data_IF_514131492582
#
_entry.id   IF_514131492582
#
_cell.length_a   1.000
_cell.length_b   1.000
_cell.length_c   1.000
_cell.angle_alpha   90.00
_cell.angle_beta   90.00
_cell.angle_gamma   90.00
#
_symmetry.space_group_name_H-M   'P 1'
#
loop_
_entity.id
_entity.type
_entity.pdbx_description
1 polymer ?
#
# COMPACT_ATOMS: atom_id res chain seq x y z
N UNK A 1 -23.51 28.51 -14.34
CA UNK A 1 -21.86 28.47 -14.55
C UNK A 1 -21.64 26.99 -13.74
N UNK A 2 -21.26 26.66 -14.72
CA UNK A 2 -20.70 24.77 -14.99
C UNK A 2 -18.90 25.15 -14.78
N UNK A 3 -18.72 24.83 -13.25
CA UNK A 3 -17.01 24.72 -12.83
C UNK A 3 -16.86 24.57 -13.65
N UNK A 4 -15.57 24.48 -14.63
CA UNK A 4 -14.64 23.70 -15.40
C UNK A 4 -14.35 22.74 -14.45
N UNK A 5 -14.77 21.29 -14.52
CA UNK A 5 -14.71 20.17 -14.15
C UNK A 5 -13.32 19.98 -14.49
N UNK A 6 -11.85 19.91 -13.64
CA UNK A 6 -10.40 19.91 -14.30
C UNK A 6 -10.46 18.56 -14.26
N UNK A 7 -9.39 18.16 -15.72
CA UNK A 7 -9.54 17.00 -16.12
C UNK A 7 -8.61 16.43 -15.16
N UNK A 8 -9.77 15.05 -15.35
CA UNK A 8 -9.32 14.19 -13.87
C UNK A 8 -7.92 13.73 -14.16
N UNK A 9 -6.91 13.96 -13.07
CA UNK A 9 -6.28 12.87 -13.58
C UNK A 9 -6.13 10.85 -13.36
N UNK A 10 -5.44 10.40 -14.44
CA UNK A 10 -5.40 9.26 -14.89
C UNK A 10 -4.27 8.06 -14.23
N UNK A 11 -4.87 6.75 -13.93
CA UNK A 11 -4.26 6.12 -13.41
C UNK A 11 -4.94 4.45 -13.73
N UNK A 12 -3.31 4.21 -14.39
CA UNK A 12 -3.60 2.41 -14.66
C UNK A 12 -3.03 1.22 -13.50
N UNK A 13 -3.89 0.84 -12.68
CA UNK A 13 -3.46 -0.29 -12.22
C UNK A 13 -3.26 -1.59 -12.07
N UNK A 14 -2.63 -1.94 -12.90
CA UNK A 14 -2.73 -3.35 -13.30
C UNK A 14 -3.77 -3.80 -14.28
N UNK A 15 -4.11 -2.41 -15.29
CA UNK A 15 -5.45 -2.98 -15.60
C UNK A 15 -7.16 -2.29 -15.14
N UNK A 16 -6.83 -2.16 -13.79
CA UNK A 16 -7.71 -0.72 -13.39
C UNK A 16 -7.74 0.45 -13.29
N UNK A 17 -8.70 0.86 -14.23
CA UNK A 17 -8.61 2.43 -14.69
C UNK A 17 -9.20 3.42 -13.70
N UNK A 18 -8.43 4.64 -12.77
CA UNK A 18 -9.03 5.11 -11.89
C UNK A 18 -8.87 6.14 -12.55
N UNK A 19 -9.96 7.28 -12.28
CA UNK A 19 -9.76 8.82 -12.39
C UNK A 19 -10.00 9.21 -10.71
N UNK A 20 -9.04 10.41 -10.75
CA UNK A 20 -9.28 11.20 -9.77
C UNK A 20 -9.21 12.66 -9.90
N UNK A 21 -9.87 13.09 -9.39
CA UNK A 21 -10.71 14.38 -9.97
C UNK A 21 -11.54 15.17 -8.63
N UNK A 22 -11.98 16.45 -9.20
CA UNK A 22 -12.69 17.46 -7.90
C UNK A 22 -12.54 19.04 -8.58
N UNK A 23 -13.05 19.81 -7.14
CA UNK A 23 -13.09 21.08 -6.95
C UNK A 23 -12.11 21.48 -5.86
N UNK A 24 -10.82 20.45 -5.68
CA UNK A 24 -9.44 20.79 -5.05
C UNK A 24 -8.62 20.01 -5.37
N UNK A 25 -7.90 20.61 -6.42
CA UNK A 25 -6.54 20.38 -7.28
C UNK A 25 -5.43 20.25 -6.22
N UNK A 26 -5.20 20.57 -5.15
CA UNK A 26 -3.59 20.52 -4.27
C UNK A 26 -4.00 18.30 -3.67
N UNK A 27 -5.34 18.54 -3.63
CA UNK A 27 -5.96 16.99 -2.90
C UNK A 27 -5.62 15.94 -4.07
N UNK A 28 -6.02 16.61 -5.22
CA UNK A 28 -5.89 15.59 -6.68
C UNK A 28 -4.61 15.07 -6.73
N UNK A 29 -3.72 16.22 -6.74
CA UNK A 29 -2.28 16.27 -7.26
C UNK A 29 -1.53 15.37 -6.22
N UNK A 30 -1.86 15.62 -5.00
CA UNK A 30 -1.16 14.88 -3.96
C UNK A 30 -1.40 13.62 -4.03
N UNK A 31 -2.81 12.89 -4.57
CA UNK A 31 -3.51 11.70 -4.90
C UNK A 31 -2.39 11.09 -5.68
N UNK A 32 -2.28 11.74 -6.93
CA UNK A 32 -1.85 11.60 -8.18
C UNK A 32 0.15 11.28 -8.09
N UNK A 33 0.70 12.19 -6.96
CA UNK A 33 1.66 11.68 -6.73
C UNK A 33 1.89 10.56 -6.45
N UNK A 34 1.21 10.12 -4.94
CA UNK A 34 1.38 9.18 -4.17
C UNK A 34 0.86 7.56 -5.31
N UNK A 35 0.85 8.01 -6.25
CA UNK A 35 0.03 6.42 -7.63
C UNK A 35 0.99 7.02 -8.77
N UNK A 36 2.14 7.61 -8.11
CA UNK A 36 2.75 8.58 -10.28
C UNK A 36 3.40 7.27 -10.75
N UNK A 37 3.64 5.79 -10.43
CA UNK A 37 4.21 5.05 -11.07
C UNK A 37 2.70 4.19 -12.53
N UNK A 38 1.29 4.49 -11.63
CA UNK A 38 0.44 4.00 -12.66
C UNK A 38 -0.37 5.50 -12.95
N UNK A 39 0.66 6.34 -12.91
CA UNK A 39 -0.27 7.33 -13.94
C UNK A 39 0.03 7.73 -15.48
N UNK A 40 -1.29 7.48 -16.12
CA UNK A 40 -1.46 7.38 -17.79
C UNK A 40 -2.02 8.29 -18.16
N UNK A 41 -1.56 9.18 -19.52
CA UNK A 41 -1.81 10.52 -19.79
C UNK A 41 -3.20 10.34 -20.62
N UNK A 42 -3.70 9.47 -21.17
CA UNK A 42 -5.17 8.55 -21.53
C UNK A 42 -4.90 7.19 -21.03
N UNK A 43 -6.46 6.74 -20.72
CA UNK A 43 -6.97 5.51 -19.99
C UNK A 43 -8.08 5.09 -20.47
N UNK A 44 -9.27 5.45 -21.89
CA UNK A 44 -10.16 5.60 -21.61
C UNK A 44 -11.38 5.93 -20.63
N UNK A 45 -12.69 5.14 -20.60
CA UNK A 45 -13.78 5.47 -19.65
C UNK A 45 -13.01 4.84 -17.92
N UNK A 46 -12.76 5.49 -16.93
CA UNK A 46 -12.72 4.76 -16.06
C UNK A 46 -13.50 3.90 -15.14
N UNK A 47 -12.69 2.49 -14.35
CA UNK A 47 -13.52 1.40 -13.58
C UNK A 47 -14.08 2.26 -12.64
N UNK A 48 -13.10 3.01 -11.77
CA UNK A 48 -13.68 3.77 -11.04
C UNK A 48 -13.08 5.69 -10.85
N UNK A 49 -14.19 6.19 -10.35
CA UNK A 49 -14.22 7.78 -10.23
C UNK A 49 -14.08 8.11 -8.58
N UNK A 50 -12.96 8.57 -8.57
CA UNK A 50 -13.15 8.90 -7.36
C UNK A 50 -12.85 10.99 -7.62
N UNK A 51 -13.77 11.36 -6.76
CA UNK A 51 -14.04 12.69 -6.55
C UNK A 51 -13.48 13.48 -5.12
N UNK A 52 -12.96 14.21 -4.91
CA UNK A 52 -12.78 15.23 -4.17
C UNK A 52 -13.32 16.21 -3.71
N UNK A 53 -14.28 17.24 -2.77
CA UNK A 53 -15.09 18.01 -2.69
C UNK A 53 -14.83 18.85 -1.75
N UNK A 54 -13.93 19.87 -2.07
CA UNK A 54 -13.75 20.85 -0.72
C UNK A 54 -15.20 21.86 -0.22
N UNK A 55 -15.49 20.74 0.31
CA UNK A 55 -16.66 21.54 1.42
C UNK A 55 -16.95 20.99 2.96
N UNK A 56 -17.98 20.95 3.63
CA UNK A 56 -18.79 20.98 4.72
C UNK A 56 -18.80 19.37 4.59
N UNK A 57 -19.10 18.05 5.13
CA UNK A 57 -19.89 16.82 4.94
C UNK A 57 -21.14 17.15 4.93
N UNK A 58 -21.98 16.57 4.44
CA UNK A 58 -23.41 16.21 4.51
C UNK A 58 -24.20 15.33 4.77
N UNK A 59 -24.10 15.40 6.14
CA UNK A 59 -24.83 13.94 6.45
C UNK A 59 -26.93 13.97 6.37
N UNK A 60 -27.41 14.56 6.22
CA UNK A 60 -28.57 14.62 6.01
C UNK A 60 -28.94 14.16 5.15
N UNK A 61 -28.37 13.57 4.36
CA UNK A 61 -29.10 13.47 2.80
C UNK A 61 -28.73 11.59 2.81
N UNK A 62 -28.53 11.77 3.92
CA UNK A 62 -28.27 9.74 4.07
C UNK A 62 -29.18 9.13 5.12
N UNK A 63 -30.09 10.53 5.44
CA UNK A 63 -31.29 10.03 6.57
C UNK A 63 -30.71 8.41 7.51
N UNK A 64 -31.61 8.05 8.24
CA UNK A 64 -31.22 7.08 9.22
C UNK A 64 -30.78 5.60 9.08
N UNK A 65 -29.34 5.89 8.30
CA UNK A 65 -28.53 4.36 8.04
C UNK A 65 -28.44 3.95 9.90
N UNK A 66 -28.09 2.97 10.05
CA UNK A 66 -27.65 2.67 11.70
C UNK A 66 -26.18 1.98 11.32
N UNK A 67 -25.12 2.21 11.89
CA UNK A 67 -24.11 2.35 11.73
C UNK A 67 -23.64 0.47 11.75
N UNK A 68 -22.69 0.40 10.74
CA UNK A 68 -22.07 -1.52 10.91
C UNK A 68 -21.63 -1.74 11.50
N UNK A 69 -19.96 -0.81 11.52
CA UNK A 69 -19.38 -1.05 12.60
C UNK A 69 -18.24 0.56 12.80
N UNK A 70 -18.18 0.35 13.95
CA UNK A 70 -17.25 1.61 14.32
C UNK A 70 -15.55 1.30 14.85
N UNK A 71 -14.40 2.23 14.17
CA UNK A 71 -13.26 1.61 14.15
C UNK A 71 -12.85 2.97 15.23
N UNK A 72 -11.35 3.04 15.63
CA UNK A 72 -10.80 4.42 16.09
C UNK A 72 -10.97 5.65 15.07
N UNK A 73 -10.77 5.12 13.76
CA UNK A 73 -10.72 6.15 12.86
C UNK A 73 -12.23 7.10 11.84
N UNK A 74 -12.95 6.30 12.39
CA UNK A 74 -14.03 6.93 11.42
C UNK A 74 -15.34 5.28 11.60
N UNK A 75 -16.65 5.69 11.49
CA UNK A 75 -17.81 5.05 11.53
C UNK A 75 -18.23 4.70 9.93
N UNK A 76 -18.94 3.45 10.10
CA UNK A 76 -19.16 2.85 8.15
C UNK A 76 -20.66 1.81 8.48
N UNK A 77 -21.16 2.48 7.70
CA UNK A 77 -22.68 2.68 6.93
C UNK A 77 -22.53 2.32 5.76
N UNK A 78 -23.72 0.81 5.74
CA UNK A 78 -24.09 0.00 4.71
C UNK A 78 -25.46 0.78 4.15
N UNK A 79 -25.88 1.19 3.19
CA UNK A 79 -26.45 1.56 2.59
C UNK A 79 -27.23 0.92 0.71
N UNK A 80 -27.75 -0.20 1.15
CA UNK A 80 -27.93 -0.95 -0.27
C UNK A 80 -26.56 -0.86 -1.22
N UNK A 81 -26.32 -0.36 -2.48
CA UNK A 81 -25.11 -0.43 -2.90
C UNK A 81 -23.79 0.66 -2.08
N UNK A 82 -24.02 1.56 -1.55
CA UNK A 82 -23.58 2.38 -0.80
C UNK A 82 -22.93 2.22 0.54
N UNK A 83 -21.11 2.41 0.56
CA UNK A 83 -20.37 2.16 1.85
C UNK A 83 -20.29 3.76 2.06
N UNK A 84 -20.93 4.16 3.32
CA UNK A 84 -20.57 5.89 3.70
C UNK A 84 -19.41 5.59 4.73
N UNK A 85 -18.74 6.40 4.53
CA UNK A 85 -17.51 6.29 6.41
C UNK A 85 -17.57 7.54 6.34
N UNK A 86 -17.83 7.67 7.67
CA UNK A 86 -17.72 9.25 8.56
C UNK A 86 -16.64 8.94 9.33
N UNK A 87 -15.90 9.99 9.38
CA UNK A 87 -14.39 10.59 9.91
C UNK A 87 -14.71 11.76 11.06
N UNK A 88 -15.75 10.96 11.90
CA UNK A 88 -15.97 11.44 12.87
C UNK A 88 -16.58 13.04 12.79
N UNK A 89 -17.41 13.47 11.70
CA UNK A 89 -17.85 14.35 11.30
C UNK A 89 -17.04 15.70 10.72
N UNK A 90 -15.89 15.15 10.60
CA UNK A 90 -14.48 16.14 9.85
C UNK A 90 -14.99 15.61 8.52
N UNK A 91 -15.04 14.40 7.94
CA UNK A 91 -15.29 13.81 6.55
C UNK A 91 -16.17 13.52 6.45
N UNK A 92 -16.43 12.84 4.83
CA UNK A 92 -17.16 11.92 5.12
C UNK A 92 -16.91 11.26 3.32
N UNK A 93 -16.84 10.28 3.16
CA UNK A 93 -16.90 8.95 1.90
C UNK A 93 -17.97 8.49 1.56
N UNK A 94 -18.30 8.58 0.60
CA UNK A 94 -19.69 7.39 -0.08
C UNK A 94 -18.59 6.68 -1.30
N UNK A 95 -18.86 5.23 -1.31
CA UNK A 95 -18.19 4.75 -1.94
C UNK A 95 -19.99 3.62 -2.85
N UNK A 96 -20.37 4.24 -3.89
CA UNK A 96 -21.03 3.45 -4.89
C UNK A 96 -20.61 2.23 -5.52
N UNK A 97 -20.82 1.26 -5.17
CA UNK A 97 -20.20 -0.27 -5.89
C UNK A 97 -21.28 -0.56 -6.94
N UNK A 98 -22.02 0.27 -7.35
CA UNK A 98 -23.14 0.06 -8.56
C UNK A 98 -22.52 0.63 -10.26
N UNK A 99 -22.18 1.94 -9.40
CA UNK A 99 -21.44 3.00 -10.63
C UNK A 99 -19.55 2.78 -10.45
N UNK A 100 -19.47 2.82 -9.31
CA UNK A 100 -17.63 2.47 -9.69
C UNK A 100 -17.28 3.91 -8.52
N UNK A 101 -18.13 5.06 -7.97
CA UNK A 101 -18.29 6.54 -7.75
C UNK A 101 -17.86 6.28 -6.38
N UNK A 102 -16.86 7.20 -6.11
CA UNK A 102 -16.29 7.71 -5.04
C UNK A 102 -16.41 8.89 -4.60
N UNK A 103 -17.03 9.65 -3.78
CA UNK A 103 -16.92 10.69 -3.58
C UNK A 103 -16.91 11.09 -1.75
N UNK A 104 -15.42 12.18 -1.95
CA UNK A 104 -15.17 12.30 -0.40
C UNK A 104 -15.31 13.61 -0.43
N UNK A 105 -15.78 14.35 1.01
CA UNK A 105 -15.72 15.71 1.10
C UNK A 105 -15.74 15.76 2.63
N UNK A 106 -14.91 17.24 3.01
CA UNK A 106 -14.72 17.70 3.85
C UNK A 106 -13.30 18.98 3.99
N UNK A 107 -13.48 19.64 4.85
CA UNK A 107 -12.46 21.15 4.87
C UNK A 107 -11.11 20.72 5.29
N UNK A 108 -10.70 19.50 6.02
CA UNK A 108 -9.48 19.69 5.98
C UNK A 108 -8.65 18.68 5.13
N UNK A 109 -7.53 19.51 4.27
CA UNK A 109 -6.77 18.78 3.26
C UNK A 109 -6.20 17.70 3.49
N UNK A 110 -5.41 17.15 4.17
CA UNK A 110 -5.14 16.52 5.07
C UNK A 110 -6.00 14.75 5.34
N UNK A 111 -7.20 15.07 5.75
CA UNK A 111 -7.72 14.20 5.86
C UNK A 111 -8.32 13.59 4.79
N UNK A 112 -8.97 14.44 3.91
CA UNK A 112 -10.06 14.65 2.26
C UNK A 112 -8.61 13.77 1.72
N UNK A 113 -7.14 13.96 2.00
CA UNK A 113 -6.15 13.49 0.77
C UNK A 113 -5.78 11.91 1.30
N UNK A 114 -6.01 11.83 2.93
CA UNK A 114 -5.77 10.39 3.23
C UNK A 114 -6.69 9.66 2.96
N UNK A 115 -8.17 10.02 2.92
CA UNK A 115 -9.28 9.45 2.67
C UNK A 115 -9.55 8.90 1.27
N UNK A 116 -9.04 9.69 -0.04
CA UNK A 116 -9.15 8.89 -1.08
C UNK A 116 -7.95 8.68 -1.55
N UNK A 117 -6.40 9.05 -0.58
CA UNK A 117 -5.60 7.55 -0.92
C UNK A 117 -5.66 6.54 -0.72
N UNK A 118 -6.63 6.16 0.70
CA UNK A 118 -7.27 4.75 1.21
C UNK A 118 -8.57 3.75 0.36
N UNK A 119 -8.94 4.77 -0.28
CA UNK A 119 -10.17 4.40 -1.59
C UNK A 119 -9.39 4.03 -2.51
N UNK A 120 -8.66 4.70 -3.63
CA UNK A 120 -7.60 3.94 -3.97
C UNK A 120 -7.10 2.79 -3.87
N UNK A 121 -5.68 2.98 -2.88
CA UNK A 121 -5.24 1.81 -2.75
C UNK A 121 -6.68 0.55 -2.57
N UNK A 122 -7.57 0.44 -1.83
CA UNK A 122 -8.58 -0.23 -1.25
C UNK A 122 -9.06 -1.00 -3.04
N UNK A 123 -9.63 0.39 -3.92
CA UNK A 123 -10.24 -0.58 -4.59
C UNK A 123 -8.79 -1.20 -5.68
N UNK A 124 -8.11 -0.44 -5.98
CA UNK A 124 -6.87 -1.36 -6.27
C UNK A 124 -6.39 -2.61 -5.77
N UNK A 125 -6.51 -3.09 -4.42
CA UNK A 125 -6.24 -4.11 -3.65
C UNK A 125 -7.74 -5.13 -4.16
N UNK A 126 -9.16 -4.43 -4.24
CA UNK A 126 -9.67 -5.98 -4.52
C UNK A 126 -9.45 -6.35 -6.19
N UNK A 127 -9.54 -5.14 -7.02
CA UNK A 127 -8.74 -5.68 -8.42
C UNK A 127 -7.72 -6.45 -8.34
N UNK A 128 -6.68 -6.49 -7.64
CA UNK A 128 -5.21 -7.22 -7.77
C UNK A 128 -5.50 -8.68 -6.86
N UNK A 129 -6.61 -8.52 -6.09
CA UNK A 129 -6.77 -9.93 -5.71
C UNK A 129 -7.69 -10.93 -6.55
N UNK A 130 -8.66 -9.92 -7.38
CA UNK A 130 -9.10 -11.22 -8.49
C UNK A 130 -8.03 -11.56 -9.46
N UNK A 131 -7.01 -10.63 -9.75
CA UNK A 131 -5.75 -10.93 -10.74
C UNK A 131 -5.09 -12.07 -9.78
N UNK A 132 -5.24 -12.48 -8.71
CA UNK A 132 -4.28 -13.49 -8.00
C UNK A 132 -2.77 -13.19 -7.90
N UNK A 133 -2.70 -11.51 -7.71
CA UNK A 133 -1.49 -10.68 -6.90
C UNK A 133 -1.76 -10.25 -5.67
N UNK A 134 -1.50 -11.25 -4.93
CA UNK A 134 -1.19 -10.69 -3.17
C UNK A 134 -0.26 -9.67 -3.34
N UNK A 135 -0.66 -8.73 -2.27
CA UNK A 135 0.24 -7.46 -1.78
C UNK A 135 0.70 -8.41 -0.52
N UNK A 136 2.12 -8.28 -0.45
CA UNK A 136 2.72 -8.95 0.75
C UNK A 136 3.26 -7.76 1.39
N UNK A 137 2.48 -8.13 2.75
CA UNK A 137 3.24 -6.32 3.74
C UNK A 137 4.96 -6.83 4.09
N UNK A 138 5.79 -6.56 3.33
CA UNK A 138 7.32 -6.66 3.06
C UNK A 138 7.94 -5.77 2.10
N UNK A 139 9.39 -5.35 2.26
CA UNK A 139 9.93 -4.73 1.55
C UNK A 139 10.19 -5.88 0.44
N UNK A 140 10.11 -5.22 -1.17
CA UNK A 140 10.26 -6.00 -2.05
C UNK A 140 11.24 -5.70 -3.07
N UNK A 141 12.39 -6.25 -3.02
CA UNK A 141 14.00 -5.77 -3.75
C UNK A 141 13.85 -6.60 -4.83
N UNK A 142 14.78 -6.41 -5.98
CA UNK A 142 15.43 -7.18 -6.82
C UNK A 142 16.85 -6.81 -7.47
N UNK A 143 17.49 -7.56 -7.69
CA UNK A 143 18.91 -7.76 -7.64
C UNK A 143 19.03 -9.42 -9.34
N UNK A 144 20.13 -9.07 -9.64
CA UNK A 144 20.92 -9.68 -10.69
C UNK A 144 19.86 -11.34 -10.60
N UNK A 145 20.19 -12.27 -9.33
CA UNK A 145 19.34 -13.49 -9.12
C UNK A 145 18.07 -13.49 -8.76
N UNK A 146 17.07 -12.38 -8.66
CA UNK A 146 15.83 -12.65 -8.31
C UNK A 146 15.71 -11.29 -7.14
N UNK A 147 14.87 -11.89 -6.37
CA UNK A 147 13.63 -11.09 -5.87
C UNK A 147 14.09 -11.22 -4.10
N UNK A 148 13.72 -10.21 -3.52
CA UNK A 148 13.92 -10.56 -2.39
C UNK A 148 12.66 -9.86 -1.24
N UNK A 149 12.10 -10.71 -0.68
CA UNK A 149 11.39 -10.25 0.28
C UNK A 149 11.76 -9.90 1.90
N UNK A 150 10.89 -8.69 2.14
CA UNK A 150 12.12 -8.27 4.04
C UNK A 150 10.35 -8.09 4.32
N UNK A 151 10.02 -9.20 5.42
CA UNK A 151 9.07 -8.95 6.33
C UNK A 151 9.95 -8.33 7.69
N UNK A 152 9.36 -7.52 7.90
CA UNK A 152 9.50 -7.04 9.37
C UNK A 152 8.15 -5.74 9.72
N UNK A 153 7.96 -5.84 11.31
CA UNK A 153 6.54 -5.36 12.06
C UNK A 153 6.91 -4.19 11.17
N UNK A 154 5.53 -3.14 11.39
CA UNK A 154 5.49 -1.53 11.58
C UNK A 154 6.39 -0.91 12.08
N UNK A 155 7.45 -0.01 11.67
CA UNK A 155 8.22 0.25 12.28
C UNK A 155 9.52 -0.11 12.58
N UNK A 156 9.68 -1.43 11.68
CA UNK A 156 10.91 -2.24 11.72
C UNK A 156 12.02 -1.77 11.31
N UNK A 157 12.03 -0.87 10.13
CA UNK A 157 12.99 -0.70 9.40
C UNK A 157 13.48 -0.56 7.93
N UNK A 158 11.72 -1.10 7.46
CA UNK A 158 11.50 -1.62 5.96
C UNK A 158 12.15 -0.37 5.11
N UNK A 159 11.41 1.46 5.43
CA UNK A 159 11.53 2.19 4.51
C UNK A 159 13.34 2.65 5.00
N UNK A 160 13.81 2.38 6.17
CA UNK A 160 15.81 2.45 6.30
C UNK A 160 16.38 1.16 5.36
N UNK A 161 16.16 0.59 5.19
CA UNK A 161 16.60 -0.45 3.91
C UNK A 161 16.19 -0.28 2.40
N UNK A 162 15.13 0.42 2.41
CA UNK A 162 14.35 0.86 1.03
C UNK A 162 15.59 1.78 0.71
N UNK A 163 15.57 2.57 1.73
CA UNK A 163 16.53 3.98 1.03
C UNK A 163 18.18 3.61 1.12
N UNK A 164 18.45 2.46 2.18
CA UNK A 164 19.77 1.99 1.58
C UNK A 164 19.80 0.95 0.14
N UNK A 165 18.60 0.44 -0.24
CA UNK A 165 18.56 -0.07 -1.45
C UNK A 165 18.81 0.70 -2.67
N UNK A 166 18.39 1.65 -2.63
CA UNK A 166 18.14 2.62 -3.47
C UNK A 166 19.30 3.59 -3.74
N UNK A 167 20.45 3.29 -2.88
CA UNK A 167 21.86 3.73 -3.17
C UNK A 167 22.65 3.27 -3.73
N UNK A 168 22.74 1.00 -3.55
CA UNK A 168 23.06 0.59 -4.26
C UNK A 168 23.17 0.24 -5.44
N UNK A 169 24.22 -0.26 -6.13
CA UNK A 169 24.30 -0.52 -7.39
C UNK A 169 24.10 -2.19 -7.41
N UNK A 170 23.21 -2.19 -9.05
CA UNK A 170 22.19 -3.67 -9.48
C UNK A 170 21.40 -3.69 -8.35
N UNK A 171 20.74 -3.23 -7.10
CA UNK A 171 19.31 -3.30 -6.62
C UNK A 171 18.59 -2.46 -6.85
N UNK A 172 17.46 -2.76 -7.22
CA UNK A 172 16.30 -2.25 -7.71
C UNK A 172 14.82 -2.56 -6.31
N UNK A 173 14.22 -1.54 -6.38
CA UNK A 173 12.77 -1.55 -5.88
C UNK A 173 12.01 -1.84 -6.45
N UNK A 174 11.04 -3.01 -6.00
CA UNK A 174 9.73 -3.52 -6.65
C UNK A 174 8.82 -2.65 -5.59
N UNK A 175 8.73 -2.77 -4.02
CA UNK A 175 7.78 -1.97 -3.38
C UNK A 175 8.50 -1.38 -1.86
N UNK A 176 8.16 -0.70 -1.37
CA UNK A 176 8.80 -0.65 -0.07
C UNK A 176 7.79 -1.49 1.38
N UNK A 177 6.65 -1.22 0.94
CA UNK A 177 5.70 -1.58 1.85
C UNK A 177 4.62 -2.99 1.58
N UNK A 178 4.10 -3.43 -0.31
CA UNK A 178 3.38 -4.16 -0.47
C UNK A 178 3.98 -4.68 -1.68
N UNK A 179 4.87 -5.38 -2.08
CA UNK A 179 5.32 -6.13 -3.36
C UNK A 179 4.28 -7.41 -3.57
N UNK A 180 4.09 -7.24 -4.93
CA UNK A 180 3.00 -8.52 -5.38
C UNK A 180 3.47 -9.74 -5.34
N UNK A 181 2.81 -10.56 -5.40
CA UNK A 181 3.15 -12.06 -4.72
C UNK A 181 2.27 -12.87 -5.86
N UNK A 182 2.98 -13.67 -6.93
CA UNK A 182 2.02 -14.04 -8.01
C UNK A 182 1.62 -15.58 -7.45
N UNK A 183 0.92 -16.73 -7.96
CA UNK A 183 0.44 -17.95 -7.87
C UNK A 183 2.48 -19.13 -8.47
N UNK A 184 2.94 -18.27 -9.16
CA UNK A 184 4.12 -19.11 -9.99
C UNK A 184 5.65 -18.43 -9.30
N UNK A 185 5.13 -17.95 -7.78
CA UNK A 185 5.93 -17.14 -6.74
C UNK A 185 6.85 -16.08 -7.48
N UNK A 186 6.56 -15.29 -7.98
CA UNK A 186 7.40 -13.93 -8.66
C UNK A 186 6.80 -12.58 -7.95
N UNK A 187 7.59 -11.90 -7.72
CA UNK A 187 7.48 -11.03 -7.40
C UNK A 187 7.21 -9.66 -8.04
N UNK A 188 5.89 -8.86 -7.98
CA UNK A 188 5.63 -7.98 -9.55
C UNK A 188 5.87 -6.29 -8.39
N UNK A 189 5.88 -5.50 -9.67
CA UNK A 189 5.95 -3.93 -8.91
C UNK A 189 4.75 -3.81 -8.47
N UNK A 190 5.22 -3.28 -7.13
CA UNK A 190 3.62 -1.82 -6.56
C UNK A 190 4.75 -0.71 -6.23
N UNK A 191 5.34 0.11 -6.82
CA UNK A 191 6.10 1.08 -6.02
C UNK A 191 5.36 2.11 -5.49
N UNK A 192 5.52 2.96 -4.31
CA UNK A 192 4.77 3.75 -4.33
C UNK A 192 5.39 4.97 -3.40
N UNK A 193 4.89 6.29 -2.69
CA UNK A 193 5.74 6.64 -1.96
C UNK A 193 7.02 5.95 -0.68
N UNK A 194 7.62 6.46 -0.51
CA UNK A 194 8.55 5.91 0.81
C UNK A 194 8.02 6.83 1.90
N UNK A 195 7.63 6.41 3.20
CA UNK A 195 7.23 6.97 3.87
C UNK A 195 8.43 6.98 5.21
N UNK A 196 9.20 7.93 5.61
CA UNK A 196 10.10 7.57 6.03
C UNK A 196 10.32 8.92 7.80
N UNK A 197 10.52 8.11 8.62
CA UNK A 197 10.22 9.34 9.63
C UNK A 197 11.57 10.01 10.55
N UNK A 198 10.97 11.23 11.00
CA UNK A 198 12.33 12.37 10.67
C UNK A 198 13.11 11.95 11.52
N UNK A 199 13.81 11.09 12.31
CA UNK A 199 15.01 9.87 12.67
C UNK A 199 15.78 9.88 11.30
N UNK A 200 14.87 9.60 10.40
CA UNK A 200 15.67 9.07 8.70
C UNK A 200 15.65 10.18 7.79
N UNK A 201 15.38 11.15 8.15
CA UNK A 201 15.83 12.55 7.41
C UNK A 201 16.90 12.87 6.68
N UNK A 202 17.92 12.36 7.38
CA UNK A 202 19.19 12.31 6.42
C UNK A 202 19.86 11.72 5.83
N UNK A 203 18.88 10.76 5.73
CA UNK A 203 18.70 9.83 4.49
C UNK A 203 17.85 10.02 3.96
N UNK A 204 17.36 11.04 3.07
CA UNK A 204 16.70 11.74 2.42
C UNK A 204 17.48 12.40 1.35
N UNK A 205 17.50 12.77 -0.46
CA UNK A 205 17.88 13.29 -1.10
C UNK A 205 17.83 15.44 -0.38
N UNK A 206 17.89 15.96 -0.13
CA UNK A 206 17.64 17.25 -0.28
C UNK A 206 16.51 17.75 -1.40
N UNK A 207 15.74 18.38 -0.70
CA UNK A 207 14.49 19.23 -1.62
C UNK A 207 13.70 18.46 -2.37
N UNK A 208 13.53 16.40 -1.87
CA UNK A 208 12.71 15.77 -2.36
C UNK A 208 12.05 14.98 -1.55
N UNK A 209 11.83 15.79 -0.19
CA UNK A 209 10.95 14.99 0.92
C UNK A 209 9.55 16.21 0.90
N UNK A 210 8.66 15.72 0.66
CA UNK A 210 7.07 16.16 1.22
C UNK A 210 6.63 15.51 2.75
N UNK A 211 6.64 16.46 3.65
CA UNK A 211 5.57 16.75 4.65
C UNK A 211 4.22 16.14 4.56
N UNK A 212 4.01 14.96 5.41
CA UNK A 212 2.55 14.70 5.15
C UNK A 212 2.14 14.33 6.81
N UNK A 213 0.81 14.87 7.22
CA UNK A 213 0.02 14.74 8.08
C UNK A 213 -0.83 13.51 8.05
N UNK A 214 -0.81 12.38 8.93
CA UNK A 214 -1.64 11.44 9.09
C UNK A 214 -2.55 11.60 10.20
N UNK A 215 -3.60 11.11 9.96
CA UNK A 215 -5.20 11.09 10.88
C UNK A 215 -4.71 11.14 12.16
N UNK A 216 -4.36 10.10 12.52
CA UNK A 216 -3.61 9.13 13.96
C UNK A 216 -2.67 9.25 14.00
N UNK A 217 -1.18 9.39 13.32
CA UNK A 217 -0.12 8.72 13.41
C UNK A 217 0.60 9.71 13.35
N UNK A 218 1.99 9.96 13.93
CA UNK A 218 3.31 11.00 13.87
C UNK A 218 3.17 11.19 12.09
N UNK A 219 3.19 12.84 12.05
CA UNK A 219 3.66 13.43 10.32
C UNK A 219 4.43 12.21 9.75
N UNK A 220 4.93 11.85 9.04
CA UNK A 220 6.05 11.67 8.19
C UNK A 220 6.29 12.94 6.76
N UNK A 221 7.85 11.92 6.69
CA UNK A 221 8.59 12.93 5.54
C UNK A 221 8.02 11.92 4.76
N UNK A 222 7.94 12.40 3.17
CA UNK A 222 7.61 11.32 2.15
C UNK A 222 8.37 11.47 0.85
N UNK A 223 9.45 10.30 0.78
CA UNK A 223 10.01 10.24 -0.78
C UNK A 223 8.93 10.10 -1.73
N UNK A 224 9.06 10.78 -2.77
CA UNK A 224 8.48 10.77 -3.75
C UNK A 224 8.90 9.67 -5.07
N UNK A 225 8.19 9.40 -5.56
CA UNK A 225 8.75 8.35 -6.50
C UNK A 225 9.50 9.03 -7.71
N UNK A 226 8.99 10.19 -8.54
CA UNK A 226 10.28 10.86 -8.99
C UNK A 226 11.83 10.59 -8.65
N UNK A 227 11.75 10.90 -7.38
CA UNK A 227 13.59 11.14 -6.91
C UNK A 227 14.16 9.20 -6.89
N UNK A 228 13.43 8.50 -7.51
CA UNK A 228 13.81 7.14 -7.30
C UNK A 228 13.68 6.46 -8.74
N UNK A 229 12.48 6.82 -9.58
CA UNK A 229 12.35 6.30 -10.96
C UNK A 229 13.14 5.19 -11.46
N UNK A 230 13.90 5.93 -11.48
CA UNK A 230 15.44 4.99 -12.54
C UNK A 230 15.73 3.50 -11.71
N UNK A 231 15.16 3.54 -10.58
CA UNK A 231 15.85 2.35 -9.46
C UNK A 231 14.84 1.76 -9.16
N UNK A 232 13.05 1.77 -9.75
CA UNK A 232 12.39 1.05 -9.26
C UNK A 232 12.33 -0.28 -10.95
N UNK A 233 12.27 -1.49 -9.88
CA UNK A 233 11.86 -2.75 -11.00
C UNK A 233 10.62 -2.42 -11.80
N UNK A 234 10.76 -2.82 -13.08
CA UNK A 234 9.70 -2.71 -14.09
C UNK A 234 8.94 -3.99 -14.46
N UNK A 235 9.64 -4.93 -14.28
CA UNK A 235 8.93 -6.40 -14.45
C UNK A 235 9.06 -7.55 -13.33
N UNK A 236 8.43 -8.71 -13.18
CA UNK A 236 8.06 -9.75 -12.84
C UNK A 236 9.21 -10.22 -12.46
N UNK A 237 9.71 -10.58 -11.22
CA UNK A 237 11.32 -11.30 -10.56
C UNK A 237 10.60 -12.32 -10.20
N UNK A 238 11.59 -13.74 -10.38
CA UNK A 238 11.45 -14.70 -9.11
C UNK A 238 12.07 -14.31 -7.78
N UNK A 239 10.69 -14.79 -7.31
CA UNK A 239 11.13 -14.48 -5.89
C UNK A 239 12.08 -15.85 -5.38
N UNK A 240 13.45 -15.22 -5.14
CA UNK A 240 14.30 -16.07 -4.42
C UNK A 240 14.63 -16.18 -2.80
N UNK A 241 14.22 -14.85 -2.00
CA UNK A 241 14.33 -15.20 -0.96
C UNK A 241 13.67 -14.33 -0.24
N UNK A 242 13.07 -14.64 1.07
CA UNK A 242 12.28 -14.35 1.95
C UNK A 242 12.80 -14.30 3.26
N UNK A 243 12.99 -13.33 3.56
CA UNK A 243 13.42 -12.42 5.10
C UNK A 243 12.62 -12.01 5.94
N UNK A 244 12.83 -13.07 6.99
CA UNK A 244 11.75 -12.78 8.33
C UNK A 244 12.42 -11.93 9.49
N UNK A 245 11.97 -10.46 9.04
CA UNK A 245 13.08 -9.65 10.24
C UNK A 245 12.59 -9.17 11.68
N UNK A 246 13.85 -9.10 12.76
CA UNK A 246 13.30 -8.83 14.35
C UNK A 246 14.22 -7.71 14.08
N UNK A 247 14.12 -6.92 15.19
CA UNK A 247 14.64 -5.81 16.12
C UNK A 247 15.39 -6.34 17.01
N UNK A 248 16.55 -5.90 17.35
CA UNK A 248 17.91 -6.12 18.37
C UNK A 248 18.00 -4.50 19.02
N UNK A 249 18.71 -4.25 20.12
CA UNK A 249 18.98 -3.39 20.83
C UNK A 249 20.56 -3.33 20.64
N UNK A 250 21.17 -4.48 20.37
CA UNK A 250 22.57 -5.08 20.39
C UNK A 250 22.95 -3.54 18.83
N UNK A 251 24.25 -3.67 18.39
CA UNK A 251 24.51 -2.87 17.47
C UNK A 251 24.72 -3.63 16.36
N UNK A 252 25.00 -5.12 16.55
CA UNK A 252 25.29 -6.12 15.29
C UNK A 252 23.75 -6.54 14.79
N UNK A 253 23.92 -6.49 13.29
CA UNK A 253 22.97 -7.18 12.49
C UNK A 253 23.20 -8.44 11.86
N UNK A 254 22.91 -9.55 12.09
CA UNK A 254 22.82 -11.31 11.19
C UNK A 254 21.81 -11.92 10.87
N UNK A 255 22.14 -12.12 10.00
CA UNK A 255 21.59 -12.81 8.98
C UNK A 255 21.59 -14.39 8.93
N UNK A 256 20.63 -15.58 9.31
CA UNK A 256 21.10 -16.79 9.17
C UNK A 256 19.66 -17.66 8.36
N UNK A 257 20.25 -18.59 7.99
CA UNK A 257 18.86 -19.51 7.03
C UNK A 257 18.40 -20.33 8.33
N UNK A 258 16.93 -19.90 7.76
CA UNK A 258 16.28 -20.55 8.63
C UNK A 258 15.02 -21.18 7.88
N UNK A 259 14.53 -22.59 8.49
CA UNK A 259 13.07 -23.28 8.12
C UNK A 259 12.25 -22.97 7.60
N UNK A 260 11.70 -23.29 6.44
CA UNK A 260 10.34 -23.07 5.63
C UNK A 260 9.48 -22.97 6.41
N UNK A 261 9.08 -24.05 7.40
CA UNK A 261 8.34 -23.97 8.66
C UNK A 261 7.92 -22.80 9.71
N UNK A 262 9.30 -22.02 9.67
CA UNK A 262 9.26 -20.65 11.38
C UNK A 262 8.77 -19.59 10.16
N UNK A 263 8.90 -19.72 8.73
CA UNK A 263 8.72 -18.76 7.59
C UNK A 263 7.33 -18.38 7.96
N UNK A 264 6.50 -19.73 7.69
CA UNK A 264 4.80 -20.43 7.33
C UNK A 264 4.30 -19.23 8.19
N UNK A 265 4.14 -19.18 9.46
CA UNK A 265 3.15 -17.96 10.33
C UNK A 265 3.06 -16.65 9.74
N UNK A 266 4.36 -16.46 9.44
CA UNK A 266 4.88 -14.70 8.84
C UNK A 266 3.92 -14.52 8.20
N UNK A 267 4.27 -15.39 6.90
CA UNK A 267 3.83 -15.43 5.22
C UNK A 267 2.30 -15.43 5.54
N UNK A 268 1.60 -16.22 6.12
CA UNK A 268 0.07 -16.57 6.11
C UNK A 268 -0.26 -14.91 7.24
N UNK A 269 0.52 -14.30 8.07
CA UNK A 269 -0.33 -13.66 8.90
C UNK A 269 0.15 -12.28 7.55
N UNK A 270 1.00 -12.02 7.16
CA UNK A 270 0.95 -10.78 6.64
C UNK A 270 0.74 -10.56 4.78
N UNK A 271 0.64 -12.03 4.74
CA UNK A 271 0.02 -12.51 2.83
C UNK A 271 -1.73 -12.39 3.41
N UNK A 272 -2.09 -13.50 3.91
CA UNK A 272 -3.42 -14.14 3.60
C UNK A 272 -4.23 -13.27 4.65
N UNK A 273 -4.05 -12.79 5.95
CA UNK A 273 -4.59 -12.22 6.90
C UNK A 273 -4.32 -10.92 6.78
N UNK A 274 -3.17 -10.41 5.84
CA UNK A 274 -2.68 -9.28 5.43
C UNK A 274 -2.63 -7.89 6.71
N UNK A 275 -2.53 -7.96 7.75
CA UNK A 275 -2.45 -7.31 9.07
C UNK A 275 -1.64 -6.32 8.87
N UNK A 276 -0.61 -5.81 8.27
CA UNK A 276 -0.11 -4.92 7.97
C UNK A 276 -0.31 -3.93 6.91
N UNK A 277 -1.50 -4.76 6.03
CA UNK A 277 -1.69 -3.44 4.54
C UNK A 277 -3.60 -3.68 4.75
N UNK A 278 -3.66 -3.85 6.15
CA UNK A 278 -5.47 -3.21 6.69
C UNK A 278 -5.65 -1.77 6.97
N UNK A 279 -5.04 -0.93 6.72
CA UNK A 279 -5.39 0.82 6.78
C UNK A 279 -7.02 0.48 5.93
N UNK A 280 -7.40 -0.03 5.27
CA UNK A 280 -8.46 0.10 4.44
C UNK A 280 -9.74 -1.37 4.98
N UNK A 281 -9.00 -2.02 5.98
CA UNK A 281 -10.30 -3.01 6.27
C UNK A 281 -11.90 -2.61 6.28
N UNK A 282 -12.04 -1.69 6.76
CA UNK A 282 -13.22 -1.00 6.50
C UNK A 282 -14.05 -1.24 5.76
N UNK A 283 -13.44 -0.96 4.59
CA UNK A 283 -14.45 -1.46 3.31
C UNK A 283 -14.36 -2.80 3.01
N UNK A 284 -13.75 -3.92 3.60
CA UNK A 284 -13.79 -5.56 3.36
C UNK A 284 -14.69 -6.03 4.05
N UNK A 285 -15.28 -5.62 5.07
CA UNK A 285 -16.17 -6.42 6.32
C UNK A 285 -17.03 -5.79 6.05
N UNK A 286 -18.08 -7.23 5.39
CA UNK A 286 -19.92 -7.07 5.69
C UNK A 286 -20.46 -6.89 4.82
N UNK A 287 -21.07 -8.15 3.56
CA UNK A 287 -22.27 -7.93 3.16
C UNK A 287 -22.99 -9.81 3.01
N UNK A 288 -23.12 -10.06 4.39
CA UNK A 288 -23.15 -11.45 4.45
C UNK A 288 -23.15 -12.42 3.56
N UNK A 289 -23.72 -14.06 3.76
CA UNK A 289 -23.04 -15.23 3.53
C UNK A 289 -22.28 -14.93 1.64
N UNK A 290 -22.63 -14.30 1.17
CA UNK A 290 -22.23 -13.98 -0.13
C UNK A 290 -20.65 -13.66 -0.28
N UNK A 291 -20.64 -12.50 0.29
CA UNK A 291 -19.15 -11.48 1.17
C UNK A 291 -18.42 -12.75 1.52
N UNK A 292 -18.73 -13.63 2.70
CA UNK A 292 -18.11 -15.00 3.20
C UNK A 292 -17.82 -15.38 1.92
N UNK A 293 -18.31 -15.88 1.08
CA UNK A 293 -18.02 -17.00 0.01
C UNK A 293 -16.65 -16.28 -0.95
N UNK A 294 -16.59 -14.83 -0.99
CA UNK A 294 -16.06 -14.36 -1.91
C UNK A 294 -14.62 -14.07 -1.31
N UNK A 295 -14.54 -13.91 0.51
CA UNK A 295 -13.34 -14.04 1.14
C UNK A 295 -12.88 -15.38 1.47
N UNK A 296 -13.19 -16.09 1.06
CA UNK A 296 -12.60 -17.64 1.31
C UNK A 296 -12.06 -17.64 0.06
N UNK A 297 -12.70 -17.49 -1.11
CA UNK A 297 -11.83 -17.75 -2.43
C UNK A 297 -10.32 -16.98 -2.62
N UNK A 298 -10.68 -15.36 -2.05
CA UNK A 298 -10.13 -14.59 -2.00
C UNK A 298 -8.68 -15.36 -0.84
N UNK A 299 -9.07 -15.70 0.15
CA UNK A 299 -8.30 -16.34 1.13
C UNK A 299 -7.25 -17.35 0.29
N UNK A 300 -8.16 -18.64 -0.05
CA UNK A 300 -7.35 -19.22 -0.57
C UNK A 300 -6.62 -19.35 -2.28
N UNK A 301 -6.92 -18.11 -2.53
CA UNK A 301 -5.86 -17.31 -3.56
C UNK A 301 -4.44 -17.22 -3.50
N UNK A 302 -4.74 -16.50 -2.13
CA UNK A 302 -3.52 -15.69 -1.42
C UNK A 302 -2.85 -17.32 -0.98
N UNK A 303 -3.37 -17.90 -0.23
CA UNK A 303 -2.36 -18.92 0.75
C UNK A 303 -2.14 -19.66 -0.72
N UNK A 304 -2.24 -19.85 -1.79
CA UNK A 304 -2.04 -20.48 -2.85
C UNK A 304 -0.63 -19.31 -3.43
N UNK A 305 -0.61 -18.28 -3.45
CA UNK A 305 0.34 -17.15 -4.12
C UNK A 305 1.45 -17.81 -2.70
N UNK A 306 1.02 -17.54 -1.52
CA UNK A 306 2.27 -17.93 -0.59
C UNK A 306 3.47 -19.24 -0.36
N UNK A 307 2.17 -20.23 -0.97
CA UNK A 307 2.95 -21.59 -0.72
C UNK A 307 4.07 -21.69 -2.16
N UNK A 308 3.42 -20.97 -3.12
CA UNK A 308 4.35 -21.10 -3.95
C UNK A 308 5.46 -20.15 -4.23
N UNK A 309 5.79 -19.07 -3.85
CA UNK A 309 6.44 -18.43 -2.87
C UNK A 309 7.49 -18.94 -2.02
N UNK A 310 7.39 -19.84 -0.94
CA UNK A 310 7.90 -20.36 0.20
C UNK A 310 8.03 -21.77 -0.66
N UNK A 311 7.82 -22.33 -1.27
CA UNK A 311 7.93 -23.38 -2.11
C UNK A 311 9.98 -22.74 -3.04
N UNK A 312 9.70 -22.03 -2.98
CA UNK A 312 10.20 -21.95 -4.41
C UNK A 312 11.74 -21.15 -3.62
N UNK A 313 11.46 -19.99 -3.05
CA UNK A 313 12.39 -18.91 -2.41
C UNK A 313 13.10 -19.84 -1.14
N UNK A 314 14.47 -19.62 -0.88
CA UNK A 314 15.38 -19.61 0.41
C UNK A 314 14.80 -18.78 1.50
N UNK A 315 15.09 -19.33 2.99
CA UNK A 315 14.16 -18.52 4.17
C UNK A 315 15.71 -18.00 5.05
N UNK A 316 14.96 -16.91 5.30
CA UNK A 316 16.02 -16.45 6.56
C UNK A 316 15.80 -15.34 7.22
N UNK A 317 16.69 -15.26 8.45
CA UNK A 317 16.17 -14.32 10.17
C UNK A 317 17.00 -13.10 9.24
N UNK A 318 16.83 -11.99 9.48
CA UNK A 318 17.49 -11.24 9.80
C UNK A 318 17.31 -10.34 11.03
N UNK A 319 18.57 -10.29 12.22
CA UNK A 319 18.01 -9.69 13.19
C UNK A 319 18.92 -8.30 12.83
N UNK A 320 18.09 -7.43 13.10
CA UNK A 320 18.67 -5.86 12.87
C UNK A 320 18.96 -5.01 14.11
N UNK A 321 20.42 -4.62 14.25
CA UNK A 321 20.45 -4.17 15.08
C UNK A 321 20.20 -2.58 15.07
N UNK A 322 20.69 -1.29 15.80
CA UNK A 322 20.71 -0.16 16.15
C UNK A 322 21.52 0.44 14.95
N UNK A 323 23.09 -0.05 14.37
CA UNK A 323 23.46 0.70 13.28
C UNK A 323 23.36 0.33 11.68
N UNK A 324 22.77 1.34 11.32
CA UNK A 324 21.75 1.02 9.96
C UNK A 324 22.39 0.48 8.44
N UNK A 325 23.72 0.70 9.15
CA UNK A 325 24.84 0.69 7.66
C UNK A 325 25.32 -1.34 8.22
N UNK A 326 25.48 -1.80 9.49
CA UNK A 326 25.79 -3.22 9.47
C UNK A 326 24.10 -4.09 8.88
N UNK A 327 22.95 -3.51 9.24
CA UNK A 327 22.06 -3.87 8.87
C UNK A 327 21.80 -4.03 7.84
N UNK A 328 22.30 -3.20 6.39
CA UNK A 328 22.28 -3.67 5.13
C UNK A 328 23.37 -4.19 4.70
N UNK A 329 24.47 -4.23 5.55
CA UNK A 329 25.79 -4.79 5.36
C UNK A 329 25.08 -6.55 5.41
N UNK A 330 24.43 -6.98 6.49
CA UNK A 330 24.24 -8.31 6.37
C UNK A 330 23.00 -8.43 5.55
N UNK A 331 22.29 -7.75 5.04
CA UNK A 331 20.65 -8.41 3.76
C UNK A 331 21.75 -8.06 2.58
N UNK A 332 23.38 -7.63 2.48
CA UNK A 332 23.07 -7.20 0.83
C UNK A 332 23.62 -8.40 0.06
N UNK A 333 24.30 -9.16 0.98
CA UNK A 333 24.54 -10.90 0.37
C UNK A 333 23.40 -11.59 -0.68
N UNK A 334 22.36 -11.47 -0.44
CA UNK A 334 21.56 -12.16 -1.01
C UNK A 334 20.49 -11.11 -1.87
N UNK A 335 21.38 -9.74 -2.48
CA UNK A 335 21.24 -9.14 -3.25
C UNK A 335 22.50 -8.79 -4.39
N UNK A 336 23.32 -9.94 -4.50
CA UNK A 336 24.54 -9.75 -5.19
C UNK A 336 24.59 -10.50 -6.39
#
# INVERSE_FOLDING_TARGET
MEAATSAGRRLDVYGLRISVGGDWPEVVEAVRLDFEWFAVADGGPPDVEVRVERRAPDFERFGDVPAAFVTPRNVVYQDGARTIVDYFGRAVSVLDRSSGRVVVQGEDEHLVHEAAYLFVLSRAGEHLDRLGLLRLHALGLSATQGGVAVMLPSGGGKSTLALRALRAEGVRLLSEDAPLLDRRGRLHPFPLRIGVNATDAELLPEGQARRIERMELHPKLVLELSAFADRIESRPVPLRHIVVGRRSLGLEARLEPIPRRAVAGTLLREGVVGVGIYQGMEFVLQRGMRDVAGKVGTALTRSACCTAGLSRASTWRLTLGRDHDRNWAALAPLLS
#
